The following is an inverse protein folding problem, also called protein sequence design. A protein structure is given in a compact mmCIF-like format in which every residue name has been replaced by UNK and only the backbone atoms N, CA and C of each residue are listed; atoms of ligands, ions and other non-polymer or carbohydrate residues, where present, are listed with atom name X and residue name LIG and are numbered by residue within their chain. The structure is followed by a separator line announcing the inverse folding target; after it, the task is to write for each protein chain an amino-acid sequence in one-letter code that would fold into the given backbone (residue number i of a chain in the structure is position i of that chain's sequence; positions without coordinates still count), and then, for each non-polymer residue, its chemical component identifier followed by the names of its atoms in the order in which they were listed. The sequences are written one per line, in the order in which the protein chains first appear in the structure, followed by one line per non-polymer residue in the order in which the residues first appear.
data_IF_359048964930
#
_entry.id   IF_359048964930
#
_cell.length_a   1.000
_cell.length_b   1.000
_cell.length_c   1.000
_cell.angle_alpha   90.00
_cell.angle_beta   90.00
_cell.angle_gamma   90.00
#
_symmetry.space_group_name_H-M   'P 1'
#
loop_
_entity.id
_entity.type
_entity.pdbx_description
1 polymer ?
#
# COMPACT_ATOMS: atom_id res chain seq x y z
N UNK A 1 -36.21 13.78 3.59
CA UNK A 1 -36.77 12.41 4.00
C UNK A 1 -35.73 11.46 4.33
N UNK A 2 -34.99 11.70 3.99
CA UNK A 2 -33.49 10.80 5.23
C UNK A 2 -33.25 11.58 7.08
N UNK A 3 -33.83 12.63 7.02
CA UNK A 3 -33.79 13.07 7.86
C UNK A 3 -34.10 12.46 9.39
N UNK A 4 -35.78 12.13 8.89
CA UNK A 4 -36.64 11.31 9.79
C UNK A 4 -36.04 10.05 10.10
N UNK A 5 -35.47 9.59 9.53
CA UNK A 5 -34.71 8.43 9.91
C UNK A 5 -33.52 8.42 10.81
N UNK A 6 -32.76 8.85 10.44
CA UNK A 6 -31.44 9.23 11.26
C UNK A 6 -30.88 10.65 11.67
N UNK A 7 -31.68 11.01 12.83
CA UNK A 7 -31.67 12.71 13.47
C UNK A 7 -30.95 13.11 14.08
N UNK A 8 -29.67 12.13 14.60
CA UNK A 8 -28.26 12.48 14.96
C UNK A 8 -27.40 12.27 14.05
N UNK A 9 -27.78 12.10 12.57
CA UNK A 9 -26.41 11.53 11.71
C UNK A 9 -26.30 13.07 11.30
N UNK A 10 -24.89 13.31 11.14
CA UNK A 10 -24.53 14.97 10.51
C UNK A 10 -24.11 14.32 8.75
N UNK A 11 -24.90 14.92 8.34
CA UNK A 11 -25.04 14.53 6.56
C UNK A 11 -23.90 14.98 6.24
N UNK A 12 -23.35 16.04 6.59
CA UNK A 12 -22.10 16.66 6.03
C UNK A 12 -21.16 16.09 6.36
N UNK A 13 -20.93 15.73 7.79
CA UNK A 13 -19.77 14.90 8.07
C UNK A 13 -19.56 13.78 7.01
N UNK A 14 -20.72 12.91 7.15
CA UNK A 14 -20.67 11.88 6.58
C UNK A 14 -19.99 12.25 4.99
N UNK A 15 -20.61 12.77 4.12
CA UNK A 15 -20.45 13.03 2.67
C UNK A 15 -18.37 13.87 2.80
N UNK A 16 -18.16 14.37 3.73
CA UNK A 16 -17.09 14.47 3.84
C UNK A 16 -16.04 13.27 4.12
N UNK A 17 -16.22 12.89 4.97
CA UNK A 17 -15.58 11.19 5.40
C UNK A 17 -15.50 10.21 3.88
N UNK A 18 -16.54 10.83 3.61
CA UNK A 18 -17.19 9.12 2.14
C UNK A 18 -15.89 10.01 1.33
N UNK A 19 -15.74 11.26 0.77
CA UNK A 19 -14.92 12.32 -0.21
C UNK A 19 -13.83 11.75 0.42
N UNK A 20 -13.26 11.78 2.02
CA UNK A 20 -11.79 11.55 2.51
C UNK A 20 -11.29 10.12 2.34
N UNK A 21 -12.15 8.76 2.34
CA UNK A 21 -11.97 7.77 1.90
C UNK A 21 -11.89 7.47 0.24
N UNK A 22 -12.70 8.07 -0.48
CA UNK A 22 -12.10 8.47 -2.16
C UNK A 22 -11.35 8.90 -2.27
N UNK A 23 -10.91 9.57 -1.55
CA UNK A 23 -9.24 10.41 -2.04
C UNK A 23 -8.25 9.40 -1.48
N UNK A 24 -8.13 9.47 0.00
CA UNK A 24 -7.13 8.10 0.09
C UNK A 24 -6.87 6.71 -0.57
N UNK A 25 -8.23 6.10 -1.21
CA UNK A 25 -8.37 5.05 -1.82
C UNK A 25 -8.08 5.18 -3.19
N UNK A 26 -8.17 6.70 -3.87
CA UNK A 26 -7.46 6.93 -5.49
C UNK A 26 -6.34 6.85 -5.18
N UNK A 27 -5.41 7.83 -4.76
CA UNK A 27 -4.20 8.28 -4.63
C UNK A 27 -3.43 7.15 -3.60
N UNK A 28 -3.92 6.66 -3.18
CA UNK A 28 -3.03 5.23 -2.38
C UNK A 28 -3.15 3.97 -3.65
N UNK A 29 -4.38 3.84 -4.26
CA UNK A 29 -4.65 3.12 -5.20
C UNK A 29 -3.28 3.07 -6.48
N UNK A 30 -3.50 4.48 -6.99
CA UNK A 30 -2.67 4.70 -7.92
C UNK A 30 -0.92 4.85 -8.04
N UNK A 31 -1.12 5.20 -6.46
CA UNK A 31 0.60 4.86 -6.21
C UNK A 31 1.15 4.17 -5.76
N UNK A 32 0.09 2.54 -5.01
CA UNK A 32 0.36 1.48 -5.49
C UNK A 32 0.86 0.72 -5.89
N UNK A 33 -0.19 0.87 -7.43
CA UNK A 33 -0.07 0.47 -8.25
C UNK A 33 1.24 0.59 -9.14
N UNK A 34 1.31 2.08 -9.38
CA UNK A 34 2.77 2.66 -9.75
C UNK A 34 4.16 1.79 -9.23
N UNK A 35 4.09 1.67 -7.75
CA UNK A 35 5.02 0.89 -7.22
C UNK A 35 5.44 -0.41 -6.99
N UNK A 36 4.39 -1.37 -7.50
CA UNK A 36 3.67 -2.87 -7.25
C UNK A 36 4.30 -3.17 -8.67
N UNK A 37 4.11 -2.42 -9.73
CA UNK A 37 4.64 -2.63 -10.93
C UNK A 37 5.74 -2.48 -11.53
N UNK A 38 6.73 -1.60 -10.77
CA UNK A 38 8.31 -1.37 -10.05
C UNK A 38 8.73 -2.29 -10.08
N UNK A 39 8.26 -3.23 -8.65
CA UNK A 39 8.57 -3.77 -7.52
C UNK A 39 8.16 -5.30 -8.42
N UNK A 40 7.16 -5.62 -9.05
CA UNK A 40 6.90 -6.78 -9.59
C UNK A 40 8.35 -7.00 -11.01
N UNK A 41 8.07 -5.64 -11.83
CA UNK A 41 8.93 -5.84 -13.21
C UNK A 41 10.38 -5.93 -12.88
N UNK A 42 10.74 -5.43 -11.50
CA UNK A 42 12.36 -5.77 -11.09
C UNK A 42 12.49 -7.19 -10.73
N UNK A 43 11.18 -8.15 -9.66
CA UNK A 43 11.25 -8.90 -9.58
C UNK A 43 11.37 -10.30 -11.06
N UNK A 44 10.44 -9.42 -12.03
CA UNK A 44 10.29 -10.68 -13.36
C UNK A 44 12.22 -10.77 -14.03
N UNK A 45 12.45 -8.90 -13.94
CA UNK A 45 13.60 -9.18 -14.50
C UNK A 45 15.12 -10.02 -13.88
N UNK A 46 15.19 -9.89 -12.73
CA UNK A 46 16.43 -10.60 -12.25
C UNK A 46 16.19 -11.96 -11.84
N UNK A 47 14.74 -12.58 -12.19
CA UNK A 47 14.53 -13.67 -11.67
C UNK A 47 14.74 -14.52 -12.61
N UNK A 48 15.25 -16.11 -12.57
CA UNK A 48 15.82 -17.63 -13.03
C UNK A 48 15.38 -17.20 -14.85
N UNK A 49 16.00 -16.91 -15.76
CA UNK A 49 16.02 -16.51 -17.06
C UNK A 49 15.49 -15.49 -17.71
N UNK A 50 15.32 -14.46 -16.28
CA UNK A 50 15.21 -13.23 -16.95
C UNK A 50 16.64 -12.49 -17.72
N UNK A 51 16.53 -11.13 -18.39
CA UNK A 51 17.77 -10.32 -19.37
C UNK A 51 18.60 -9.74 -18.10
N UNK A 52 18.39 -9.82 -16.63
CA UNK A 52 19.40 -9.12 -15.97
C UNK A 52 19.43 -10.38 -14.53
N UNK A 53 19.24 -11.61 -15.06
CA UNK A 53 19.25 -12.20 -14.02
C UNK A 53 20.63 -12.40 -12.67
N UNK A 54 19.79 -12.34 -11.75
CA UNK A 54 20.72 -12.02 -10.65
C UNK A 54 19.93 -13.29 -9.30
N UNK A 55 20.20 -13.67 -8.85
CA UNK A 55 20.03 -14.53 -7.58
C UNK A 55 20.05 -14.01 -6.62
N UNK A 56 21.06 -12.73 -6.19
CA UNK A 56 20.94 -12.11 -4.99
C UNK A 56 19.72 -11.16 -5.11
N UNK A 57 19.75 -10.54 -6.14
CA UNK A 57 18.95 -9.37 -6.16
C UNK A 57 17.70 -9.46 -6.16
N UNK A 58 17.30 -10.94 -6.51
CA UNK A 58 15.75 -11.80 -6.14
C UNK A 58 15.31 -12.03 -5.16
N UNK A 59 16.84 -12.74 -4.48
CA UNK A 59 16.41 -13.02 -3.20
C UNK A 59 16.08 -11.84 -2.10
N UNK A 60 16.84 -10.86 -2.05
CA UNK A 60 16.89 -10.11 -1.80
C UNK A 60 14.95 -9.32 -1.76
N UNK A 61 14.76 -8.70 -2.96
CA UNK A 61 13.64 -8.35 -3.04
C UNK A 61 12.45 -8.99 -2.94
N UNK A 62 12.93 -10.21 -3.66
CA UNK A 62 11.40 -11.85 -2.92
C UNK A 62 11.49 -11.85 -0.79
N UNK A 63 12.46 -11.63 -0.15
CA UNK A 63 12.91 -11.32 1.18
C UNK A 63 11.84 -10.29 1.87
N UNK A 64 12.01 -8.96 0.95
CA UNK A 64 12.02 -7.86 1.39
C UNK A 64 10.16 -7.92 1.26
N UNK A 65 9.76 -8.26 -0.22
CA UNK A 65 7.99 -8.08 -0.20
C UNK A 65 7.58 -9.18 1.04
N UNK A 66 7.59 -10.61 0.51
CA UNK A 66 7.25 -11.29 1.21
C UNK A 66 7.64 -11.19 3.14
N UNK A 67 8.02 -10.18 3.50
CA UNK A 67 8.54 -9.98 4.91
C UNK A 67 7.00 -8.72 4.98
N UNK A 68 6.94 -7.46 4.29
CA UNK A 68 6.04 -6.92 4.39
C UNK A 68 4.86 -7.32 4.19
N UNK A 69 4.65 -8.25 3.03
CA UNK A 69 3.08 -9.15 3.45
C UNK A 69 2.49 -9.84 4.33
N UNK A 70 3.61 -10.55 5.19
CA UNK A 70 3.54 -11.15 6.27
C UNK A 70 3.34 -10.05 7.19
N UNK A 71 3.70 -8.71 7.77
CA UNK A 71 2.95 -8.21 8.61
C UNK A 71 1.41 -7.67 8.49
N UNK A 72 1.27 -7.65 9.35
CA UNK A 72 -0.40 -7.35 9.54
C UNK A 72 -0.25 -5.57 9.56
N UNK A 73 -1.26 -5.07 8.16
CA UNK A 73 -2.01 -3.94 8.16
C UNK A 73 -1.55 -2.85 9.00
N UNK A 74 -2.50 -3.22 10.28
CA UNK A 74 -2.65 -2.71 11.55
C UNK A 74 -1.20 -2.18 11.98
N UNK A 75 -0.70 -3.06 12.40
CA UNK A 75 1.09 -2.63 12.48
C UNK A 75 1.93 -2.28 12.02
N UNK A 76 1.52 -2.05 10.41
CA UNK A 76 2.60 -1.38 9.26
C UNK A 76 2.28 -0.42 9.94
N UNK A 77 1.01 0.61 9.79
CA UNK A 77 0.51 1.81 10.29
C UNK A 77 1.12 2.18 11.69
N UNK A 78 1.31 1.63 12.24
CA UNK A 78 1.62 1.71 13.80
C UNK A 78 3.80 1.67 13.61
N UNK A 79 4.29 1.00 12.54
CA UNK A 79 5.57 0.85 12.41
C UNK A 79 6.29 2.28 11.42
N UNK A 80 5.39 2.87 10.54
CA UNK A 80 5.39 3.75 9.68
C UNK A 80 4.83 5.09 10.38
N UNK A 81 4.46 5.25 11.47
CA UNK A 81 3.98 6.51 12.42
C UNK A 81 5.55 7.36 12.16
N UNK A 82 6.59 6.66 13.40
CA UNK A 82 7.64 8.36 12.83
C UNK A 82 8.02 8.37 11.43
N UNK A 83 8.51 7.68 10.47
CA UNK A 83 8.25 8.01 9.55
C UNK A 83 7.18 9.16 8.55
N UNK A 84 5.85 8.52 8.97
CA UNK A 84 4.62 9.54 8.39
C UNK A 84 5.07 10.89 9.27
N UNK A 85 4.93 11.25 10.10
CA UNK A 85 5.36 11.94 11.22
C UNK A 85 6.61 13.08 10.27
N UNK A 86 7.67 12.42 9.88
CA UNK A 86 8.96 12.93 9.33
C UNK A 86 8.38 13.28 7.81
N UNK A 87 7.62 13.16 6.97
CA UNK A 87 7.67 13.29 5.88
C UNK A 87 6.47 14.07 5.49
N UNK A 88 5.12 13.75 6.33
CA UNK A 88 3.76 14.57 6.08
C UNK A 88 3.76 15.36 7.33
N UNK A 89 5.01 15.78 8.52
CA UNK A 89 4.66 16.51 9.89
C UNK A 89 3.20 16.29 10.53
N UNK A 90 2.16 15.27 9.83
CA UNK A 90 1.11 14.67 10.86
C UNK A 90 0.99 13.19 11.27
N UNK A 91 0.28 12.69 12.39
CA UNK A 91 -0.04 11.42 12.19
C UNK A 91 -1.29 11.21 12.56
N UNK A 92 -2.27 12.16 12.16
CA UNK A 92 -3.98 11.96 11.21
C UNK A 92 -3.87 12.35 10.67
N UNK A 93 -5.13 11.92 9.70
CA UNK A 93 -6.07 12.36 8.69
C UNK A 93 -5.58 11.85 7.74
N UNK A 94 -5.98 11.56 6.63
CA UNK A 94 -6.00 11.33 5.13
C UNK A 94 -4.47 11.09 4.78
N UNK A 95 -3.77 12.49 5.22
CA UNK A 95 -2.21 12.26 4.54
C UNK A 95 -1.46 11.59 5.35
N UNK A 96 -1.81 11.54 6.30
CA UNK A 96 -0.89 10.88 7.58
C UNK A 96 -1.04 9.21 6.97
N UNK A 97 -2.12 8.74 6.85
CA UNK A 97 -2.81 7.61 6.25
C UNK A 97 -1.78 7.00 5.41
N UNK A 98 -2.07 7.90 4.15
CA UNK A 98 -1.13 7.11 2.49
C UNK A 98 -0.63 6.64 2.97
N UNK A 99 1.27 6.98 2.98
CA UNK A 99 2.11 5.85 3.54
C UNK A 99 1.97 4.61 4.20
N UNK A 100 1.47 4.44 4.90
CA UNK A 100 1.15 3.45 5.28
C UNK A 100 -0.05 2.45 4.54
N UNK A 101 -0.85 3.01 3.53
CA UNK A 101 -1.15 1.98 2.66
C UNK A 101 -1.03 2.11 1.08
N UNK A 102 -0.09 3.26 0.88
CA UNK A 102 1.32 2.91 -0.04
C UNK A 102 2.11 1.88 -0.17
N UNK A 103 2.70 1.62 0.81
CA UNK A 103 4.12 0.71 1.63
C UNK A 103 3.15 -0.42 1.60
N UNK A 104 1.97 -0.57 2.19
CA UNK A 104 1.74 -2.10 2.55
C UNK A 104 0.46 -2.61 1.53
N UNK A 105 -0.04 -2.01 0.74
CA UNK A 105 -0.25 -2.73 -0.47
C UNK A 105 0.62 -2.66 -1.67
N UNK A 106 1.57 -1.92 -1.96
CA UNK A 106 3.01 -2.12 -2.90
C UNK A 106 2.87 -3.66 -3.25
N UNK A 107 3.60 -4.48 -1.93
CA UNK A 107 3.91 -5.62 -1.87
C UNK A 107 2.92 -6.60 -2.66
N UNK A 108 1.77 -6.48 -2.45
CA UNK A 108 0.36 -7.49 -2.94
C UNK A 108 0.47 -7.47 -4.71
N UNK A 109 0.67 -6.14 -4.94
CA UNK A 109 0.98 -6.24 -6.62
C UNK A 109 1.89 -6.70 -7.21
N UNK A 110 2.87 -7.02 -6.77
CA UNK A 110 4.34 -7.87 -6.80
C UNK A 110 3.73 -9.49 -7.44
N UNK A 111 4.06 -10.09 -8.55
CA UNK A 111 4.07 -11.66 -8.69
C UNK A 111 4.78 -12.59 -7.60
N UNK A 112 3.88 -13.47 -7.13
CA UNK A 112 4.31 -14.63 -6.40
C UNK A 112 5.99 -14.83 -6.78
N UNK A 113 6.87 -15.16 -6.53
CA UNK A 113 8.34 -15.65 -7.26
C UNK A 113 8.31 -16.85 -6.76
N UNK A 114 7.04 -17.68 -7.53
CA UNK A 114 6.76 -19.44 -7.16
C UNK A 114 6.31 -19.70 -8.03
N UNK A 115 5.67 -19.24 -9.22
CA UNK A 115 4.88 -19.66 -10.02
C UNK A 115 6.24 -19.97 -11.55
N UNK A 116 6.82 -19.99 -11.08
CA UNK A 116 8.15 -20.43 -13.02
C UNK A 116 8.19 -21.81 -12.76
N UNK A 117 7.67 -22.61 -13.93
CA UNK A 117 8.16 -23.70 -13.48
C UNK A 117 9.79 -23.58 -13.40
N UNK A 118 10.18 -24.75 -12.59
CA UNK A 118 11.21 -25.62 -13.00
C UNK A 118 11.96 -25.49 -14.56
#
# INVERSE_FOLDING_TARGET
MAENLFPHLKWDQLWAATLETLYMTALSGVATFVLGLVLGLALFLTARGGMFHNRTVYSVISIVVNVFRSIPFIILIVLLIPFTKTVVGTILGANAALPALIVGAAPFYAPSGGDRPA
#
